data_IF_683710123306
#
_entry.id   IF_683710123306
#
_cell.length_a   1.000
_cell.length_b   1.000
_cell.length_c   1.000
_cell.angle_alpha   90.00
_cell.angle_beta   90.00
_cell.angle_gamma   90.00
#
_symmetry.space_group_name_H-M   'P 1'
#
loop_
_entity.id
_entity.type
_entity.pdbx_description
1 polymer ?
#
# COMPACT_ATOMS: atom_id res chain seq x y z
N UNK A 1 23.53 30.68 -12.63
CA UNK A 1 23.22 29.64 -11.43
C UNK A 1 22.96 28.29 -12.72
N UNK A 2 23.89 27.65 -12.96
CA UNK A 2 23.07 26.40 -14.13
C UNK A 2 22.27 25.31 -13.10
N UNK A 3 20.86 25.41 -13.56
CA UNK A 3 20.02 24.45 -13.33
C UNK A 3 20.22 23.11 -13.85
N UNK A 4 20.94 22.41 -13.00
CA UNK A 4 20.75 21.01 -12.98
C UNK A 4 19.88 20.21 -12.92
N UNK A 5 19.12 19.99 -14.37
CA UNK A 5 17.86 19.36 -14.01
C UNK A 5 18.25 17.32 -14.24
N UNK A 6 18.43 17.08 -13.30
CA UNK A 6 18.30 15.67 -13.25
C UNK A 6 17.07 14.79 -14.14
N UNK A 7 17.59 13.88 -14.61
CA UNK A 7 16.39 12.91 -15.83
C UNK A 7 15.93 11.37 -15.00
N UNK A 8 15.03 11.18 -15.07
CA UNK A 8 15.04 9.69 -14.12
C UNK A 8 14.38 8.97 -15.26
N UNK A 9 14.84 7.84 -15.94
CA UNK A 9 13.83 6.77 -17.14
C UNK A 9 13.07 6.24 -16.18
N UNK A 10 11.35 6.01 -16.73
CA UNK A 10 10.46 5.07 -16.17
C UNK A 10 10.56 3.82 -17.03
N UNK A 11 10.74 2.72 -16.79
CA UNK A 11 10.22 1.39 -16.66
C UNK A 11 8.83 0.69 -16.82
N UNK A 12 7.85 0.49 -18.11
CA UNK A 12 6.58 -0.01 -17.88
C UNK A 12 6.91 -1.30 -16.91
N UNK A 13 5.90 -1.69 -16.31
CA UNK A 13 5.80 -3.06 -15.92
C UNK A 13 6.59 -4.36 -16.44
N UNK A 14 7.32 -5.12 -16.08
CA UNK A 14 7.56 -6.78 -16.46
C UNK A 14 6.84 -7.24 -16.42
N UNK A 15 6.17 -7.93 -17.20
CA UNK A 15 5.23 -8.94 -17.11
C UNK A 15 6.00 -10.46 -15.99
N UNK A 16 5.63 -10.61 -15.30
CA UNK A 16 5.44 -12.13 -14.72
C UNK A 16 6.36 -11.72 -13.41
N UNK A 17 6.97 -10.66 -13.30
CA UNK A 17 8.09 -10.29 -12.35
C UNK A 17 7.27 -10.15 -10.08
N UNK A 18 5.96 -10.36 -10.75
CA UNK A 18 5.18 -9.86 -9.16
C UNK A 18 3.54 -11.04 -9.50
N UNK A 19 4.16 -12.44 -10.17
CA UNK A 19 3.00 -13.09 -9.39
C UNK A 19 3.37 -13.72 -8.39
N UNK A 20 3.51 -12.74 -6.96
CA UNK A 20 3.63 -13.38 -5.56
C UNK A 20 2.55 -14.68 -5.11
N UNK A 21 2.75 -15.47 -4.04
CA UNK A 21 1.59 -16.29 -4.23
C UNK A 21 0.53 -15.83 -3.96
N UNK A 22 -0.39 -16.38 -4.68
CA UNK A 22 -1.89 -15.99 -4.30
C UNK A 22 -2.01 -16.15 -3.30
N UNK A 23 -2.10 -15.36 -2.52
CA UNK A 23 -2.88 -15.56 -1.12
C UNK A 23 -4.49 -15.52 -1.41
N UNK A 24 -5.11 -16.71 -0.92
CA UNK A 24 -6.80 -16.48 -1.14
C UNK A 24 -7.30 -15.00 -0.72
N UNK A 25 -7.02 -14.09 -1.82
CA UNK A 25 -7.59 -12.71 -1.29
C UNK A 25 -8.82 -12.66 -0.88
N UNK A 26 -9.15 -11.77 0.31
CA UNK A 26 -10.29 -11.18 1.56
C UNK A 26 -10.84 -9.43 0.74
N UNK A 27 -10.45 -8.76 -0.83
CA UNK A 27 -11.06 -7.73 -1.18
C UNK A 27 -11.66 -8.49 -2.21
N UNK A 28 -12.35 -7.54 -2.69
CA UNK A 28 -13.62 -7.63 -3.85
C UNK A 28 -12.00 -7.10 -5.36
N UNK A 29 -12.47 -7.86 -6.41
CA UNK A 29 -11.49 -8.36 -7.42
C UNK A 29 -11.28 -6.76 -8.22
N UNK A 30 -12.14 -5.76 -7.57
CA UNK A 30 -12.66 -4.45 -8.47
C UNK A 30 -11.20 -3.65 -7.53
N UNK A 31 -10.99 -3.67 -6.51
CA UNK A 31 -9.67 -3.38 -5.45
C UNK A 31 -9.06 -3.82 -5.49
N UNK A 32 -8.16 -4.65 -5.95
CA UNK A 32 -7.16 -6.01 -6.04
C UNK A 32 -6.52 -5.62 -7.18
N UNK A 33 -5.18 -5.30 -7.62
CA UNK A 33 -4.45 -5.13 -8.35
C UNK A 33 -4.21 -6.77 -8.64
N UNK A 34 -3.21 -6.81 -9.76
CA UNK A 34 -2.50 -7.89 -10.36
C UNK A 34 -1.52 -8.52 -9.35
N UNK A 35 -1.07 -7.26 -8.75
CA UNK A 35 -0.11 -7.65 -7.67
C UNK A 35 -0.64 -7.94 -6.14
N UNK A 36 -1.94 -7.64 -5.97
CA UNK A 36 -2.37 -8.49 -4.60
C UNK A 36 -2.24 -6.71 -3.72
N UNK A 37 -2.43 -5.78 -4.10
CA UNK A 37 -2.32 -4.17 -3.60
C UNK A 37 -3.42 -3.51 -4.01
N UNK A 38 -3.76 -2.69 -2.92
CA UNK A 38 -4.88 -1.86 -2.83
C UNK A 38 -4.47 -0.24 -2.41
N UNK A 39 -5.53 0.65 -2.35
CA UNK A 39 -4.84 2.05 -2.48
C UNK A 39 -6.42 2.69 -1.45
N UNK A 40 -5.67 2.70 -0.19
CA UNK A 40 -6.82 3.19 1.06
C UNK A 40 -6.25 4.74 1.21
N UNK A 41 -7.33 5.39 1.41
CA UNK A 41 -7.04 7.27 2.10
C UNK A 41 -7.78 7.34 3.13
N UNK A 42 -7.09 7.96 3.84
CA UNK A 42 -7.51 8.39 5.25
C UNK A 42 -7.28 9.51 5.40
N UNK A 43 -8.77 10.36 6.27
CA UNK A 43 -8.40 12.26 6.54
C UNK A 43 -7.83 11.86 7.82
N UNK A 44 -6.82 11.37 7.89
CA UNK A 44 -5.79 11.78 9.21
C UNK A 44 -5.03 11.00 9.44
N UNK A 45 -4.85 10.43 10.77
CA UNK A 45 -3.27 9.60 10.96
C UNK A 45 -4.05 8.33 11.99
N UNK A 46 -3.16 7.60 11.30
CA UNK A 46 -2.58 6.28 12.43
C UNK A 46 -1.80 6.11 13.41
N UNK A 47 -2.33 6.14 14.48
CA UNK A 47 -1.03 6.04 15.38
C UNK A 47 -0.76 4.37 15.98
N UNK A 48 0.56 3.99 15.37
CA UNK A 48 0.58 2.52 15.55
C UNK A 48 1.63 2.93 16.84
N UNK A 49 1.63 1.93 17.47
CA UNK A 49 2.64 1.58 18.63
C UNK A 49 3.80 2.39 18.31
N UNK A 50 5.10 2.16 18.86
CA UNK A 50 6.36 2.26 18.65
C UNK A 50 7.06 1.39 18.33
N UNK A 51 7.79 0.97 17.35
CA UNK A 51 8.64 -0.42 16.67
C UNK A 51 9.34 -0.50 18.23
N UNK A 52 9.54 -1.38 18.10
CA UNK A 52 9.98 -2.16 19.00
C UNK A 52 12.08 -1.52 18.54
N UNK A 53 12.07 -0.77 19.41
CA UNK A 53 13.54 -0.60 19.18
C UNK A 53 14.49 -1.92 19.02
N UNK A 54 15.32 -2.51 18.10
CA UNK A 54 16.30 -3.36 18.49
C UNK A 54 17.07 -2.96 19.88
N UNK A 55 17.14 -4.07 20.78
CA UNK A 55 18.03 -3.91 22.14
C UNK A 55 19.35 -3.76 20.84
N UNK A 56 20.06 -2.75 20.33
CA UNK A 56 21.10 -2.18 19.34
C UNK A 56 22.17 -2.12 20.51
N UNK A 57 22.34 -2.71 21.62
CA UNK A 57 23.65 -2.57 22.46
C UNK A 57 25.15 -3.10 21.12
N UNK A 58 25.37 -2.09 20.72
CA UNK A 58 26.74 -1.96 19.93
C UNK A 58 27.25 -0.60 19.11
N UNK A 59 27.83 0.07 19.80
CA UNK A 59 28.32 1.55 18.71
C UNK A 59 28.66 1.31 17.53
N UNK A 60 27.85 2.32 16.96
CA UNK A 60 28.13 2.67 15.31
C UNK A 60 27.54 3.58 14.55
N UNK A 61 27.67 4.67 14.83
CA UNK A 61 27.67 6.13 13.95
C UNK A 61 26.71 5.89 13.13
N UNK A 62 25.60 6.75 12.87
CA UNK A 62 25.27 7.64 11.59
C UNK A 62 24.71 7.40 10.67
N UNK A 63 23.54 8.81 10.70
CA UNK A 63 22.70 8.26 9.88
C UNK A 63 21.30 7.64 9.83
N UNK A 64 20.17 8.79 10.80
CA UNK A 64 18.78 8.51 10.75
C UNK A 64 18.15 8.80 8.79
N UNK A 65 18.11 6.94 8.04
CA UNK A 65 17.60 6.77 7.24
C UNK A 65 16.10 6.14 7.69
N UNK A 66 15.22 7.10 7.22
CA UNK A 66 13.94 6.57 6.94
C UNK A 66 13.70 5.04 6.63
N UNK A 67 13.52 4.27 7.21
CA UNK A 67 13.90 2.80 7.57
C UNK A 67 12.84 2.49 6.16
N UNK A 68 13.09 2.14 4.81
CA UNK A 68 12.85 1.34 4.11
C UNK A 68 12.82 0.19 4.32
N UNK A 69 11.47 -0.51 4.84
CA UNK A 69 11.02 -1.75 5.50
C UNK A 69 11.88 -3.08 4.35
N UNK A 70 13.12 -3.36 4.74
CA UNK A 70 13.76 -4.47 4.85
C UNK A 70 13.19 -5.85 5.11
N UNK A 71 13.53 -6.69 4.93
CA UNK A 71 12.95 -8.31 4.97
C UNK A 71 12.29 -8.89 6.35
N UNK A 72 13.03 -8.11 7.29
CA UNK A 72 12.45 -7.95 8.53
C UNK A 72 11.24 -6.95 9.08
N UNK A 73 10.87 -6.29 8.69
CA UNK A 73 10.10 -5.03 8.97
C UNK A 73 8.85 -5.77 9.85
N UNK A 74 8.16 -5.73 10.99
CA UNK A 74 7.88 -5.81 11.87
C UNK A 74 6.46 -5.51 11.21
N UNK A 75 5.12 -6.13 10.88
CA UNK A 75 3.94 -5.81 10.25
C UNK A 75 3.06 -5.88 11.75
N UNK A 76 2.57 -4.70 11.75
CA UNK A 76 1.39 -4.18 13.08
C UNK A 76 0.31 -4.59 12.52
N UNK A 77 -0.58 -4.74 13.44
CA UNK A 77 -1.95 -5.17 12.88
C UNK A 77 -2.95 -3.96 13.67
N UNK A 78 -3.13 -3.05 12.24
CA UNK A 78 -4.21 -2.07 13.07
C UNK A 78 -5.56 -2.34 13.16
N UNK A 79 -6.01 -3.32 12.30
CA UNK A 79 -7.43 -3.51 12.25
C UNK A 79 -7.87 -3.95 10.91
N UNK A 80 -8.78 -3.92 10.78
CA UNK A 80 -10.00 -5.02 9.47
C UNK A 80 -10.50 -4.24 8.76
N UNK A 81 -11.05 -4.60 7.42
CA UNK A 81 -11.42 -3.91 6.51
C UNK A 81 -13.41 -4.83 6.52
N UNK A 82 -13.94 -4.20 6.27
CA UNK A 82 -15.51 -4.96 5.93
C UNK A 82 -16.06 -4.56 5.05
N UNK A 83 -17.01 -5.46 4.09
CA UNK A 83 -17.87 -5.17 3.02
C UNK A 83 -18.96 -5.84 2.96
N UNK A 84 -19.96 -4.81 4.08
CA UNK A 84 -21.25 -5.41 4.60
C UNK A 84 -22.16 -5.49 3.51
N UNK A 85 -22.22 -4.69 2.49
CA UNK A 85 -22.60 -4.95 0.67
C UNK A 85 -22.43 -5.90 0.11
N UNK A 86 -21.01 -6.47 -0.16
CA UNK A 86 -20.50 -7.10 -0.95
C UNK A 86 -20.50 -8.74 -1.00
N UNK A 87 -21.20 -8.69 -2.36
CA UNK A 87 -21.85 -10.34 -2.72
C UNK A 87 -20.91 -11.19 -3.69
N UNK A 88 -19.75 -11.78 -3.47
CA UNK A 88 -19.26 -12.44 -4.64
C UNK A 88 -20.15 -13.28 -5.92
N UNK A 89 -21.27 -13.50 -5.13
CA UNK A 89 -22.10 -14.59 -6.00
C UNK A 89 -22.60 -12.95 -7.39
N UNK A 90 -23.28 -12.12 -6.68
CA UNK A 90 -23.24 -10.98 -7.35
C UNK A 90 -22.83 -10.40 -9.03
N UNK A 91 -23.49 -10.55 -10.49
CA UNK A 91 -23.02 -10.15 -11.34
C UNK A 91 -22.21 -8.97 -11.19
N UNK A 92 -20.78 -9.01 -11.97
CA UNK A 92 -19.85 -7.91 -11.93
C UNK A 92 -20.50 -6.46 -11.94
N UNK A 93 -21.10 -6.35 -12.85
CA UNK A 93 -22.07 -4.56 -12.49
C UNK A 93 -22.23 -4.26 -11.25
N UNK A 94 -22.76 -5.01 -10.47
CA UNK A 94 -23.13 -4.65 -8.86
C UNK A 94 -22.17 -3.65 -8.25
N UNK A 95 -22.54 -2.63 -7.98
CA UNK A 95 -21.54 -1.37 -7.42
C UNK A 95 -21.82 -1.09 -6.23
N UNK A 96 -23.48 -1.38 -5.98
CA UNK A 96 -24.56 -0.73 -5.20
C UNK A 96 -23.15 -1.05 -3.68
N UNK A 97 -22.55 -2.39 -3.68
CA UNK A 97 -21.78 -2.09 -2.31
C UNK A 97 -21.06 -1.38 -2.38
N UNK A 98 -20.10 -0.58 -3.57
CA UNK A 98 -19.21 -0.27 -3.22
C UNK A 98 -19.54 1.64 -2.58
N UNK A 99 -20.78 1.72 -1.82
CA UNK A 99 -21.68 3.00 -1.19
C UNK A 99 -20.77 2.78 0.22
N UNK A 100 -20.38 1.51 0.54
CA UNK A 100 -20.23 1.43 2.45
C UNK A 100 -19.43 0.42 2.46
N UNK A 101 -18.05 0.57 3.17
CA UNK A 101 -17.18 -0.14 3.51
C UNK A 101 -16.85 0.75 4.84
N UNK A 102 -16.55 -0.65 5.88
CA UNK A 102 -16.06 0.08 7.33
C UNK A 102 -14.86 -0.51 7.55
N UNK A 103 -13.72 -0.16 8.31
CA UNK A 103 -12.65 0.17 8.91
C UNK A 103 -12.76 0.07 10.28
N UNK A 104 -12.18 -1.09 10.74
CA UNK A 104 -12.28 -1.23 12.42
C UNK A 104 -10.81 -0.79 12.88
N UNK A 105 -10.35 0.40 13.35
CA UNK A 105 -9.22 0.48 13.95
C UNK A 105 -8.91 0.12 15.45
N UNK A 106 -8.37 -1.18 15.54
CA UNK A 106 -8.28 -1.70 16.99
C UNK A 106 -10.11 -2.01 17.50
N UNK A 107 -9.88 -2.19 19.01
CA UNK A 107 -10.67 -2.58 19.41
C UNK A 107 -12.55 -0.95 19.58
N UNK A 108 -11.99 -0.03 19.38
CA UNK A 108 -13.20 1.22 19.78
C UNK A 108 -13.24 2.37 18.87
N UNK A 109 -12.85 1.75 17.85
CA UNK A 109 -12.64 2.86 16.80
C UNK A 109 -13.42 2.45 15.30
N UNK A 110 -14.43 2.96 14.53
CA UNK A 110 -15.26 2.26 13.06
C UNK A 110 -14.88 3.76 12.06
N UNK A 111 -14.70 3.71 11.52
CA UNK A 111 -15.01 4.11 9.82
C UNK A 111 -15.76 3.90 9.10
N UNK A 112 -16.54 4.76 8.47
CA UNK A 112 -17.12 4.27 7.66
C UNK A 112 -16.75 5.17 6.52
N UNK A 113 -16.89 4.95 5.37
CA UNK A 113 -15.78 4.60 4.03
C UNK A 113 -17.08 3.78 2.73
N UNK A 114 -16.13 4.42 1.39
CA UNK A 114 -16.33 4.29 0.59
C UNK A 114 -16.03 3.78 -0.72
N UNK A 115 -15.92 2.86 -1.80
CA UNK A 115 -15.29 2.64 -2.41
C UNK A 115 -14.74 3.64 -3.91
N UNK A 116 -14.46 4.17 -3.96
CA UNK A 116 -14.26 5.42 -5.57
C UNK A 116 -13.60 4.74 -6.63
N UNK A 117 -13.86 5.33 -7.99
CA UNK A 117 -12.99 4.58 -9.06
C UNK A 117 -12.37 6.29 -9.21
N UNK A 118 -11.15 6.21 -8.95
CA UNK A 118 -10.35 7.59 -9.75
C UNK A 118 -10.51 8.36 -10.73
N UNK A 119 -10.37 9.57 -11.01
CA UNK A 119 -10.72 10.10 -12.34
C UNK A 119 -9.56 9.65 -13.18
N UNK A 120 -8.26 9.63 -12.65
CA UNK A 120 -7.39 9.42 -13.28
C UNK A 120 -6.58 8.36 -12.47
N UNK A 121 -6.23 7.44 -13.11
CA UNK A 121 -5.97 6.11 -12.81
C UNK A 121 -4.08 6.33 -11.98
N UNK A 122 -3.97 6.04 -11.07
CA UNK A 122 -2.50 6.25 -10.30
C UNK A 122 -1.77 5.28 -10.41
N UNK A 123 -0.35 5.12 -10.98
CA UNK A 123 0.64 4.20 -11.03
C UNK A 123 1.67 3.98 -9.96
N UNK A 124 1.67 3.39 -9.19
CA UNK A 124 2.57 2.44 -8.42
C UNK A 124 4.12 2.28 -8.77
N UNK A 125 5.11 3.39 -8.40
CA UNK A 125 6.27 3.32 -8.94
C UNK A 125 6.94 3.08 -7.67
N UNK A 126 8.82 2.25 -8.22
CA UNK A 126 9.61 1.80 -7.28
C UNK A 126 10.85 1.85 -8.12
N UNK A 127 11.87 2.19 -7.21
CA UNK A 127 13.10 1.88 -7.95
C UNK A 127 14.01 0.62 -8.31
N UNK A 128 13.83 0.52 -9.59
CA UNK A 128 14.79 -0.28 -9.57
C UNK A 128 16.33 -0.82 -8.91
N UNK A 129 16.14 -2.10 -8.28
CA UNK A 129 17.37 -2.53 -7.53
C UNK A 129 18.49 -2.98 -8.52
N UNK A 130 19.34 -2.72 -8.77
CA UNK A 130 20.57 -3.17 -9.83
C UNK A 130 21.07 -4.58 -9.40
N UNK A 131 21.01 -5.13 -9.56
CA UNK A 131 21.54 -7.08 -9.71
C UNK A 131 23.01 -6.89 -9.44
N UNK A 132 23.50 -6.93 -8.34
CA UNK A 132 25.07 -6.60 -8.18
C UNK A 132 25.98 -7.75 -9.43
N UNK A 133 25.51 -8.44 -10.09
CA UNK A 133 26.60 -9.16 -10.53
C UNK A 133 26.88 -8.56 -12.47
N UNK A 134 26.43 -7.74 -12.78
CA UNK A 134 26.77 -7.23 -14.06
C UNK A 134 27.99 -6.36 -14.29
N UNK A 135 29.10 -7.35 -14.20
CA UNK A 135 30.28 -6.40 -14.83
C UNK A 135 31.20 -5.36 -15.78
N UNK A 136 29.52 -4.72 -15.95
CA UNK A 136 29.47 -3.65 -17.26
C UNK A 136 29.36 -2.39 -16.65
N UNK A 137 30.23 -1.99 -15.94
CA UNK A 137 30.10 -0.53 -15.08
C UNK A 137 30.38 1.01 -15.74
N UNK A 138 29.95 1.17 -16.78
CA UNK A 138 29.44 2.27 -17.48
C UNK A 138 28.20 2.31 -17.52
N UNK A 139 27.21 3.66 -17.37
CA UNK A 139 25.82 4.59 -17.71
C UNK A 139 24.91 3.83 -17.44
N UNK A 140 24.68 2.77 -16.08
CA UNK A 140 23.71 3.07 -15.80
C UNK A 140 22.99 3.08 -14.42
N UNK A 141 22.40 4.56 -15.01
CA UNK A 141 21.75 5.58 -13.70
C UNK A 141 21.67 5.15 -12.56
N UNK A 142 21.57 5.21 -11.30
CA UNK A 142 21.34 4.91 -10.19
C UNK A 142 20.21 5.21 -9.82
N UNK A 143 19.44 5.87 -10.65
CA UNK A 143 18.06 5.98 -9.95
C UNK A 143 16.78 5.96 -11.26
N UNK A 144 16.90 4.65 -12.09
CA UNK A 144 16.02 3.94 -13.08
C UNK A 144 14.78 3.69 -12.16
N UNK A 145 12.94 4.27 -12.70
CA UNK A 145 11.63 3.75 -12.33
C UNK A 145 11.36 2.67 -12.95
N UNK A 146 10.12 1.59 -12.29
CA UNK A 146 9.58 0.99 -12.70
C UNK A 146 8.05 1.15 -12.18
N UNK A 147 7.30 0.69 -13.45
CA UNK A 147 6.10 0.95 -12.80
C UNK A 147 5.49 -0.83 -12.05
N UNK A 148 4.86 -0.71 -11.06
CA UNK A 148 4.80 -1.75 -10.14
C UNK A 148 3.34 -2.03 -10.55
N UNK A 149 2.08 -1.31 -10.66
CA UNK A 149 1.29 -0.88 -10.95
C UNK A 149 0.34 -0.14 -11.12
N UNK A 150 -0.66 -0.37 -11.82
CA UNK A 150 -1.58 0.81 -12.07
C UNK A 150 -2.95 1.05 -11.29
N UNK A 151 -3.70 1.48 -10.28
CA UNK A 151 -4.91 1.46 -9.59
C UNK A 151 -5.77 2.44 -9.98
N UNK A 152 -6.64 1.96 -9.90
CA UNK A 152 -8.03 2.59 -10.55
C UNK A 152 -8.93 2.87 -9.44
N UNK A 153 -9.29 2.30 -8.44
CA UNK A 153 -9.78 2.70 -7.30
C UNK A 153 -9.42 3.01 -5.90
N UNK A 154 -9.94 3.51 -5.03
CA UNK A 154 -9.36 3.46 -3.47
C UNK A 154 -10.78 3.65 -2.87
N UNK A 155 -10.20 2.86 -1.71
CA UNK A 155 -10.65 2.81 -0.02
C UNK A 155 -10.86 4.08 0.30
N UNK A 156 -11.86 5.21 0.46
CA UNK A 156 -11.64 6.26 0.98
C UNK A 156 -12.67 6.49 2.33
N UNK A 157 -11.89 7.05 3.57
CA UNK A 157 -12.79 7.44 4.63
C UNK A 157 -12.41 8.63 4.85
N UNK A 158 -13.27 9.66 4.72
CA UNK A 158 -13.14 11.01 5.04
C UNK A 158 -13.95 11.38 6.24
N UNK A 159 -14.95 10.59 7.02
CA UNK A 159 -15.66 10.61 8.31
C UNK A 159 -14.32 10.55 9.24
N UNK A 160 -15.05 10.90 10.43
CA UNK A 160 -14.43 11.13 11.66
C UNK A 160 -14.79 9.56 12.31
N UNK A 161 -13.99 9.10 12.90
CA UNK A 161 -14.01 7.41 13.77
C UNK A 161 -15.36 7.81 14.48
N UNK A 162 -16.08 6.95 14.38
CA UNK A 162 -17.21 6.63 15.28
C UNK A 162 -16.40 5.64 16.75
N UNK A 163 -16.82 5.98 17.84
CA UNK A 163 -16.63 5.37 18.91
C UNK A 163 -17.27 3.97 18.76
N UNK A 164 -16.90 2.66 19.29
CA UNK A 164 -17.46 1.76 19.51
C UNK A 164 -17.42 1.27 20.76
N UNK A 165 -19.05 1.17 21.14
CA UNK A 165 -18.92 0.22 22.84
C UNK A 165 -19.05 -1.40 22.21
N UNK A 166 -17.76 -2.04 23.03
CA UNK A 166 -18.05 -3.24 22.70
C UNK A 166 -18.91 -3.92 23.04
N UNK A 167 -20.40 -4.28 22.24
CA UNK A 167 -20.91 -5.27 22.55
C UNK A 167 -20.73 -6.45 21.74
N UNK A 168 -19.89 -7.72 22.88
CA UNK A 168 -19.91 -8.91 22.81
C UNK A 168 -18.88 -9.24 21.79
N UNK A 169 -17.58 -10.07 22.45
CA UNK A 169 -17.22 -11.19 21.64
C UNK A 169 -17.69 -12.90 22.67
#
# INVERSE_FOLDING_TARGET
>A
MDNQSSTVTIHPRTPGASAGTAVPDALPPVLQTPAGLALLELQGTINLPEAPRGDEDEEGQGGQEHSVAGPHAQTVPIGRLDFPDYDPSAGADSTGWMRRVHLYVGPHQRLTGEVKKLPRPLAVVRRKQQQKDSADRAALNETDLEVVEVVYYKLLFSQRPEPMTATSF
#
